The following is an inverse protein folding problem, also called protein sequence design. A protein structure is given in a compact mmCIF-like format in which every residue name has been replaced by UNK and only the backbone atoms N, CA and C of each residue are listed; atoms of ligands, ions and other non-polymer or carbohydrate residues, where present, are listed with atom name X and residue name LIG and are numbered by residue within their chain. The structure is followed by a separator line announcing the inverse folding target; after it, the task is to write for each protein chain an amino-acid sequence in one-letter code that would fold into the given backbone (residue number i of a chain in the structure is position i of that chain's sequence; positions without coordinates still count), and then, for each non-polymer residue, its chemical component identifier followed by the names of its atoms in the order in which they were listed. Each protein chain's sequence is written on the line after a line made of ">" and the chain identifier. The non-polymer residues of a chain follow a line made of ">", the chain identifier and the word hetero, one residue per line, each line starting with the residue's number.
data_IF_135685689553
#
_entry.id   IF_135685689553
#
_cell.length_a   1.000
_cell.length_b   1.000
_cell.length_c   1.000
_cell.angle_alpha   90.00
_cell.angle_beta   90.00
_cell.angle_gamma   90.00
#
_symmetry.space_group_name_H-M   'P 1'
#
loop_
_entity.id
_entity.type
_entity.pdbx_description
1 polymer ?
#
# COMPACT_ATOMS: atom_id res chain seq x y z
N UNK A 1 -15.69 -3.79 -16.53
CA UNK A 1 -16.18 -2.34 -16.70
C UNK A 1 -15.71 -1.83 -15.27
N UNK A 2 -14.40 -1.04 -14.56
CA UNK A 2 -14.33 -0.88 -13.73
C UNK A 2 -14.56 0.40 -12.97
N UNK A 3 -16.09 0.76 -12.72
CA UNK A 3 -16.32 2.39 -12.07
C UNK A 3 -15.00 3.13 -11.22
N UNK A 4 -14.84 3.90 -11.53
CA UNK A 4 -13.87 4.74 -10.76
C UNK A 4 -14.84 5.70 -9.78
N UNK A 5 -14.65 5.47 -8.90
CA UNK A 5 -15.10 6.87 -7.75
C UNK A 5 -14.52 8.21 -7.78
N UNK A 6 -15.89 8.75 -8.56
CA UNK A 6 -15.65 10.11 -9.25
C UNK A 6 -15.67 11.39 -8.38
N UNK A 7 -15.83 11.30 -6.39
CA UNK A 7 -15.75 12.34 -6.05
C UNK A 7 -14.20 12.40 -5.39
N UNK A 8 -13.66 11.80 -5.60
CA UNK A 8 -12.06 12.32 -5.14
C UNK A 8 -11.21 12.80 -6.47
N UNK A 9 -11.19 12.51 -6.93
CA UNK A 9 -10.93 12.90 -8.82
C UNK A 9 -11.28 14.56 -8.88
N UNK A 10 -12.45 14.86 -8.41
CA UNK A 10 -13.11 16.29 -8.38
C UNK A 10 -12.75 17.03 -7.84
N UNK A 11 -12.41 16.92 -6.45
CA UNK A 11 -12.05 17.79 -5.59
C UNK A 11 -11.11 18.16 -5.43
N UNK A 12 -10.10 17.16 -5.76
CA UNK A 12 -8.23 17.43 -5.74
C UNK A 12 -8.17 18.15 -7.53
N UNK A 13 -9.04 18.35 -8.25
CA UNK A 13 -9.32 18.36 -9.89
C UNK A 13 -9.29 20.01 -10.07
N UNK A 14 -10.64 20.17 -8.85
CA UNK A 14 -11.19 21.72 -9.03
C UNK A 14 -10.30 23.27 -8.70
N UNK A 15 -9.73 22.46 -7.19
CA UNK A 15 -9.04 23.10 -5.86
C UNK A 15 -7.14 23.51 -6.35
N UNK A 16 -7.18 22.52 -6.88
CA UNK A 16 -5.71 22.46 -7.73
C UNK A 16 -5.94 23.22 -9.27
N UNK A 17 -6.42 22.93 -9.75
CA UNK A 17 -6.76 24.16 -11.24
C UNK A 17 -7.38 25.57 -10.65
N UNK A 18 -7.90 25.78 -9.50
CA UNK A 18 -7.71 27.71 -9.27
C UNK A 18 -6.63 27.82 -9.34
N UNK A 19 -5.75 27.10 -8.16
CA UNK A 19 -4.59 28.00 -7.95
C UNK A 19 -3.40 28.07 -8.87
N UNK A 20 -3.64 26.67 -10.03
CA UNK A 20 -2.63 26.57 -11.09
C UNK A 20 -3.03 27.41 -12.07
N UNK A 21 -4.46 28.07 -12.26
CA UNK A 21 -5.43 28.64 -13.22
C UNK A 21 -4.81 30.15 -13.23
N UNK A 22 -4.64 30.40 -11.79
CA UNK A 22 -4.47 31.79 -10.77
C UNK A 22 -2.90 32.17 -11.06
N UNK A 23 -2.49 31.29 -10.85
CA UNK A 23 -0.71 31.35 -11.35
C UNK A 23 -0.23 31.38 -12.65
N UNK A 24 -0.72 30.65 -13.69
CA UNK A 24 -0.64 30.58 -14.92
C UNK A 24 -0.75 31.80 -15.46
N UNK A 25 -2.08 32.14 -15.38
CA UNK A 25 -2.64 33.85 -16.17
C UNK A 25 -1.41 34.73 -15.27
N UNK A 26 -1.19 35.06 -14.23
CA UNK A 26 -0.49 36.21 -13.78
C UNK A 26 1.14 36.06 -14.46
N UNK A 27 1.35 34.83 -14.92
CA UNK A 27 2.75 34.59 -15.17
C UNK A 27 2.64 34.24 -16.49
N UNK A 28 1.92 33.80 -17.38
CA UNK A 28 1.58 34.02 -18.83
C UNK A 28 1.88 35.88 -19.20
N UNK A 29 1.03 36.52 -18.41
CA UNK A 29 1.27 38.07 -18.50
C UNK A 29 2.75 38.69 -18.13
N UNK A 30 3.23 38.09 -17.32
CA UNK A 30 4.76 38.55 -17.13
C UNK A 30 5.35 37.83 -18.08
N UNK A 31 5.40 37.09 -18.89
CA UNK A 31 6.57 36.40 -20.04
C UNK A 31 6.04 37.43 -20.96
N UNK A 32 4.51 37.34 -21.59
CA UNK A 32 4.61 38.27 -22.71
C UNK A 32 4.98 40.10 -22.64
N UNK A 33 4.74 40.40 -21.22
CA UNK A 33 5.19 41.72 -20.90
C UNK A 33 6.95 41.54 -20.90
N UNK A 34 7.78 40.80 -20.19
CA UNK A 34 9.19 40.57 -20.49
C UNK A 34 9.45 39.98 -22.16
N UNK A 35 8.60 39.80 -22.82
CA UNK A 35 8.93 39.15 -23.83
C UNK A 35 8.92 40.80 -25.08
N UNK A 36 7.79 41.49 -24.84
CA UNK A 36 8.04 42.62 -25.52
C UNK A 36 8.68 43.73 -24.94
N UNK A 37 9.67 43.66 -23.61
CA UNK A 37 10.96 44.33 -23.29
C UNK A 37 12.06 43.85 -24.20
N UNK A 38 12.23 42.61 -24.13
CA UNK A 38 12.95 42.21 -24.91
C UNK A 38 13.12 42.29 -26.37
N UNK A 39 12.20 42.25 -27.10
CA UNK A 39 11.80 42.65 -28.21
C UNK A 39 12.20 44.24 -28.38
N UNK A 40 12.04 45.06 -27.68
CA UNK A 40 12.08 46.46 -27.63
C UNK A 40 13.76 47.14 -27.82
N UNK A 41 14.26 46.28 -26.87
CA UNK A 41 16.15 46.61 -26.99
C UNK A 41 17.06 45.22 -26.84
N UNK A 42 17.55 45.55 -28.00
CA UNK A 42 19.12 45.12 -28.05
C UNK A 42 19.47 43.50 -28.03
N UNK A 43 20.62 43.09 -28.66
CA UNK A 43 20.79 41.96 -29.74
C UNK A 43 21.07 40.72 -29.41
N UNK A 44 20.57 39.69 -30.30
CA UNK A 44 20.31 38.39 -30.03
C UNK A 44 21.33 37.70 -28.78
N UNK A 45 22.25 37.91 -28.67
CA UNK A 45 22.92 37.18 -27.33
C UNK A 45 22.75 37.59 -25.88
N UNK A 46 22.18 38.78 -25.84
CA UNK A 46 21.20 39.04 -24.75
C UNK A 46 19.77 38.41 -24.62
N UNK A 47 18.87 37.85 -25.42
CA UNK A 47 17.86 37.18 -25.51
C UNK A 47 17.78 35.77 -24.79
N UNK A 48 19.11 34.95 -25.48
CA UNK A 48 19.34 33.44 -25.30
C UNK A 48 19.25 33.57 -23.37
N UNK A 49 20.12 34.39 -22.86
CA UNK A 49 20.53 34.37 -21.29
C UNK A 49 19.06 34.89 -20.85
N UNK A 50 18.18 35.83 -20.94
CA UNK A 50 16.86 36.10 -20.88
C UNK A 50 16.04 34.67 -20.50
N UNK A 51 16.09 34.10 -21.47
CA UNK A 51 15.31 32.71 -21.58
C UNK A 51 15.83 31.66 -20.73
N UNK A 52 17.32 31.39 -20.67
CA UNK A 52 17.65 30.94 -19.66
C UNK A 52 16.98 30.90 -18.23
N UNK A 53 17.76 32.19 -18.12
CA UNK A 53 17.09 32.69 -16.87
C UNK A 53 15.52 32.27 -16.22
N UNK A 54 14.86 32.62 -17.27
CA UNK A 54 13.23 32.62 -17.43
C UNK A 54 12.99 31.08 -17.32
N UNK A 55 13.85 29.63 -17.32
CA UNK A 55 13.13 28.68 -17.81
C UNK A 55 13.84 28.27 -16.28
N UNK A 56 15.00 28.75 -15.61
CA UNK A 56 15.30 28.59 -14.10
C UNK A 56 14.84 28.59 -13.57
N UNK A 57 14.24 30.01 -13.17
CA UNK A 57 12.94 30.84 -12.49
C UNK A 57 11.55 29.35 -12.41
N UNK A 58 11.26 29.44 -13.83
CA UNK A 58 10.27 28.45 -13.58
C UNK A 58 10.53 27.27 -12.97
N UNK A 59 11.52 26.36 -13.62
CA UNK A 59 11.80 25.38 -12.64
C UNK A 59 11.81 25.31 -10.89
N UNK A 60 12.50 26.31 -10.63
CA UNK A 60 12.18 26.59 -8.75
C UNK A 60 10.83 26.98 -8.59
N UNK A 61 10.38 27.24 -9.31
CA UNK A 61 8.76 27.87 -8.94
C UNK A 61 8.00 26.10 -8.80
N UNK A 62 8.28 25.75 -9.86
CA UNK A 62 7.40 24.25 -10.00
C UNK A 62 8.32 22.96 -8.70
N UNK A 63 9.27 23.53 -8.09
CA UNK A 63 10.15 22.89 -7.29
C UNK A 63 9.58 23.62 -5.93
N UNK A 64 9.43 24.63 -5.93
CA UNK A 64 8.70 24.69 -4.79
C UNK A 64 7.08 24.57 -4.43
N UNK A 65 5.76 24.57 -5.67
CA UNK A 65 5.02 23.50 -5.67
C UNK A 65 4.77 22.50 -5.75
N UNK A 66 5.96 21.39 -5.72
CA UNK A 66 5.73 20.30 -5.46
C UNK A 66 6.32 19.87 -3.98
N UNK A 67 6.74 20.83 -3.24
CA UNK A 67 7.31 20.30 -2.12
C UNK A 67 5.56 21.19 -1.20
N UNK A 68 5.38 22.11 -1.65
CA UNK A 68 3.99 22.64 -0.78
C UNK A 68 2.90 21.36 -1.13
N UNK A 69 2.70 20.88 -2.32
CA UNK A 69 1.94 19.27 -2.50
C UNK A 69 2.24 18.56 -1.71
N UNK A 70 3.58 18.50 -1.44
CA UNK A 70 3.80 16.96 -0.92
C UNK A 70 3.56 17.09 0.51
N UNK A 71 3.72 18.52 1.19
CA UNK A 71 3.53 18.91 2.73
C UNK A 71 2.13 18.58 2.84
N UNK A 72 0.91 19.14 1.70
CA UNK A 72 -0.17 19.03 2.45
C UNK A 72 -0.90 17.50 1.68
N UNK A 73 -0.23 16.69 1.29
CA UNK A 73 -0.78 15.49 1.56
C UNK A 73 0.08 14.67 2.49
N UNK A 74 0.54 15.26 3.50
CA UNK A 74 1.12 14.61 4.42
C UNK A 74 2.68 13.99 4.56
N UNK A 75 3.27 14.05 3.22
CA UNK A 75 4.09 13.01 2.99
C UNK A 75 5.61 14.16 3.06
N UNK A 76 6.05 13.51 4.40
CA UNK A 76 7.18 13.97 4.81
C UNK A 76 8.26 13.15 4.16
N UNK A 77 8.37 12.24 3.83
CA UNK A 77 9.58 11.54 2.99
C UNK A 77 9.43 11.22 1.82
N UNK A 78 10.46 12.16 0.61
CA UNK A 78 10.62 12.24 -0.83
C UNK A 78 11.27 12.30 -1.28
N UNK A 79 12.16 11.84 -2.30
CA UNK A 79 13.22 12.16 -2.84
C UNK A 79 13.12 12.85 -4.09
N UNK A 80 14.30 13.82 -4.08
CA UNK A 80 14.13 14.60 -5.41
C UNK A 80 16.04 13.57 -6.35
N UNK A 81 15.72 13.53 -7.60
CA UNK A 81 16.47 13.44 -8.45
C UNK A 81 17.23 14.45 -9.35
N UNK A 82 18.46 14.72 -9.35
CA UNK A 82 19.15 15.31 -10.39
C UNK A 82 18.78 14.70 -12.00
N UNK A 83 18.83 13.59 -12.32
CA UNK A 83 18.40 12.74 -13.58
C UNK A 83 17.35 13.49 -14.14
N UNK A 84 16.80 13.31 -15.65
CA UNK A 84 15.87 13.71 -16.31
C UNK A 84 14.55 12.51 -16.06
N UNK A 85 13.62 13.14 -16.01
CA UNK A 85 12.24 11.78 -15.45
C UNK A 85 12.58 10.71 -16.64
N UNK A 86 12.90 10.51 -17.73
CA UNK A 86 12.69 9.36 -18.83
C UNK A 86 13.74 8.20 -18.06
N UNK A 87 15.21 8.58 -17.87
CA UNK A 87 16.25 7.97 -17.10
C UNK A 87 15.84 7.60 -15.73
N UNK A 88 14.91 8.55 -14.90
CA UNK A 88 14.35 7.65 -13.44
C UNK A 88 13.56 6.41 -14.21
N UNK A 89 12.38 6.58 -15.00
CA UNK A 89 11.86 5.65 -15.82
C UNK A 89 12.25 4.25 -15.95
N UNK A 90 13.25 4.72 -16.91
CA UNK A 90 14.01 4.06 -17.35
C UNK A 90 14.82 3.05 -16.28
N UNK A 91 15.36 3.88 -15.53
CA UNK A 91 16.04 2.57 -14.09
C UNK A 91 15.02 2.33 -13.28
N UNK A 92 13.22 2.45 -13.20
CA UNK A 92 12.37 1.58 -12.85
C UNK A 92 11.84 0.23 -13.59
N UNK A 93 12.08 0.96 -14.67
CA UNK A 93 11.58 -0.67 -15.93
C UNK A 93 12.95 -1.58 -15.79
N UNK A 94 13.95 -0.89 -15.63
CA UNK A 94 15.54 -1.56 -15.80
C UNK A 94 15.88 -2.46 -14.62
N UNK A 95 15.26 -2.61 -13.10
CA UNK A 95 15.48 -2.48 -11.99
C UNK A 95 17.25 -1.84 -11.42
N UNK A 96 17.34 -0.89 -12.39
CA UNK A 96 18.80 -0.11 -12.02
C UNK A 96 18.75 0.53 -10.65
N UNK A 97 19.95 0.54 -10.47
CA UNK A 97 20.15 1.61 -8.99
C UNK A 97 20.55 3.32 -9.84
N UNK A 98 19.97 3.83 -8.83
CA UNK A 98 20.71 5.70 -9.58
C UNK A 98 20.88 5.61 -7.94
N UNK A 99 22.19 6.52 -7.63
CA UNK A 99 23.19 6.96 -6.40
C UNK A 99 22.82 6.21 -5.54
N UNK A 100 23.03 4.48 -5.74
CA UNK A 100 23.46 3.78 -4.81
C UNK A 100 21.61 3.47 -4.29
N UNK A 101 20.41 3.82 -4.70
CA UNK A 101 19.39 3.66 -4.55
C UNK A 101 18.63 2.91 -5.49
N UNK A 102 17.78 1.73 -4.99
CA UNK A 102 17.04 0.79 -6.01
C UNK A 102 15.66 1.75 -6.05
N UNK A 103 15.92 2.64 -6.88
CA UNK A 103 14.02 3.01 -7.23
C UNK A 103 13.14 2.25 -7.53
N UNK A 104 13.57 1.36 -8.29
CA UNK A 104 12.26 0.13 -8.73
C UNK A 104 12.03 -0.87 -7.19
N UNK A 105 12.51 -0.68 -6.35
CA UNK A 105 12.10 -1.37 -5.17
C UNK A 105 11.07 -0.42 -4.65
N UNK A 106 11.95 0.92 -4.10
CA UNK A 106 11.07 1.89 -3.33
C UNK A 106 9.95 2.02 -3.93
N UNK A 107 9.77 2.54 -5.21
CA UNK A 107 8.19 2.69 -6.06
C UNK A 107 7.16 1.82 -5.67
N UNK A 108 7.28 0.74 -5.10
CA UNK A 108 6.66 -0.62 -4.51
C UNK A 108 6.16 -0.40 -3.19
N UNK A 109 6.53 0.76 -2.77
CA UNK A 109 6.02 1.65 -1.44
C UNK A 109 4.90 3.04 -1.52
N UNK A 110 3.65 2.28 -1.83
CA UNK A 110 2.94 3.06 -1.53
C UNK A 110 3.04 5.09 -1.11
N UNK A 111 3.61 4.90 -0.26
CA UNK A 111 4.06 6.43 0.63
C UNK A 111 5.35 6.77 -0.13
N UNK A 112 6.00 6.05 -0.68
CA UNK A 112 7.22 6.72 -1.94
C UNK A 112 6.93 7.59 -2.55
N UNK A 113 7.54 8.95 -2.63
CA UNK A 113 7.75 10.49 -3.62
C UNK A 113 8.66 10.24 -4.07
N UNK A 114 8.36 10.58 -5.37
CA UNK A 114 10.04 11.55 -5.89
C UNK A 114 9.75 12.85 -7.09
N UNK A 115 10.24 13.27 -7.01
CA UNK A 115 10.74 14.55 -8.21
C UNK A 115 11.94 14.34 -9.05
N UNK A 116 11.93 14.79 -10.27
CA UNK A 116 12.79 15.46 -10.79
C UNK A 116 13.28 17.21 -10.71
N UNK A 117 14.79 17.12 -10.91
CA UNK A 117 15.05 18.80 -11.34
C UNK A 117 14.66 19.18 -12.65
N UNK A 118 14.60 18.70 -13.51
CA UNK A 118 14.45 18.63 -14.63
C UNK A 118 13.02 18.98 -15.20
N UNK A 119 11.71 17.94 -14.82
CA UNK A 119 10.35 18.18 -14.98
C UNK A 119 9.88 17.79 -13.79
N UNK A 120 10.07 18.89 -12.60
CA UNK A 120 9.12 18.74 -11.34
C UNK A 120 8.23 18.12 -11.07
N UNK A 121 7.25 19.02 -11.52
CA UNK A 121 5.94 18.84 -11.66
C UNK A 121 5.68 17.71 -12.37
N UNK A 122 5.60 17.35 -13.72
CA UNK A 122 5.07 15.79 -14.58
C UNK A 122 5.89 14.91 -13.42
N UNK A 123 7.23 14.42 -12.86
CA UNK A 123 7.46 13.74 -12.57
C UNK A 123 7.21 13.47 -10.91
N UNK A 124 6.46 14.34 -10.62
CA UNK A 124 5.79 14.20 -9.42
C UNK A 124 4.04 13.70 -9.40
N UNK A 125 3.87 14.07 -10.44
CA UNK A 125 2.49 13.54 -11.17
C UNK A 125 2.29 11.56 -11.61
N UNK A 126 3.55 11.49 -12.28
CA UNK A 126 3.69 10.17 -12.27
C UNK A 126 3.85 9.23 -10.84
N UNK A 127 4.49 10.03 -10.48
CA UNK A 127 5.47 9.04 -8.90
C UNK A 127 3.76 9.35 -7.89
N UNK A 128 2.94 10.24 -8.04
CA UNK A 128 1.56 10.34 -7.35
C UNK A 128 0.83 8.88 -8.08
N UNK A 129 0.49 8.62 -9.08
CA UNK A 129 0.00 8.14 -10.35
C UNK A 129 0.55 6.57 -9.73
N UNK A 130 2.22 6.56 -10.18
CA UNK A 130 2.60 4.99 -9.76
C UNK A 130 1.94 4.43 -8.25
N UNK A 131 2.08 5.73 -7.19
CA UNK A 131 1.58 5.15 -5.89
C UNK A 131 0.12 4.57 -5.81
N UNK A 132 -0.60 5.21 -6.63
CA UNK A 132 -1.98 4.91 -6.02
C UNK A 132 -2.88 3.41 -6.98
N UNK A 133 -1.60 3.42 -8.32
CA UNK A 133 -2.12 1.72 -8.58
C UNK A 133 -1.55 0.57 -7.69
N UNK A 134 -0.34 1.24 -7.11
CA UNK A 134 0.37 0.18 -6.14
C UNK A 134 -0.43 0.10 -4.71
N UNK A 135 -0.88 0.69 -4.34
CA UNK A 135 -1.90 1.00 -3.09
C UNK A 135 -2.99 0.14 -3.69
N UNK A 136 -4.27 0.38 -4.60
CA UNK A 136 -4.94 -0.52 -5.38
C UNK A 136 -4.77 -1.59 -5.25
N UNK A 137 -3.66 -2.15 -6.16
CA UNK A 137 -2.91 -3.48 -6.29
C UNK A 137 -2.70 -4.27 -4.52
N UNK A 138 -2.23 -3.22 -3.80
CA UNK A 138 -2.42 -3.68 -2.65
C UNK A 138 -3.62 -3.93 -1.81
N UNK A 139 -4.59 -3.39 -1.96
CA UNK A 139 -5.97 -3.44 -1.46
C UNK A 139 -6.79 -4.31 -1.98
N UNK A 140 -6.61 -4.53 -3.09
CA UNK A 140 -7.81 -5.88 -4.63
C UNK A 140 -6.37 -7.09 -4.10
N UNK A 141 -5.39 -6.99 -3.07
CA UNK A 141 -4.79 -8.48 -3.13
C UNK A 141 -5.71 -9.24 -2.00
N UNK A 142 -7.01 -10.03 -3.21
CA UNK A 142 -7.22 -11.03 -3.14
C UNK A 142 -6.86 -12.50 -2.91
N UNK A 143 -5.04 -12.59 -2.90
CA UNK A 143 -4.40 -13.76 -2.60
C UNK A 143 -4.62 -13.91 -0.79
N UNK A 144 -4.93 -12.34 -0.20
CA UNK A 144 -4.79 -13.22 1.28
C UNK A 144 -5.94 -13.51 1.46
N UNK A 145 -7.13 -13.08 1.06
CA UNK A 145 -8.27 -13.88 1.34
C UNK A 145 -8.29 -15.27 0.92
N UNK A 146 -7.74 -15.66 -0.15
CA UNK A 146 -7.46 -17.18 -0.53
C UNK A 146 -6.64 -17.97 0.44
N UNK A 147 -5.39 -17.30 1.17
CA UNK A 147 -4.26 -17.83 1.81
C UNK A 147 -5.66 -17.98 3.75
N UNK A 148 -5.89 -17.12 4.03
CA UNK A 148 -7.33 -17.27 4.87
C UNK A 148 -8.33 -18.57 4.81
N UNK A 149 -8.72 -18.50 3.69
CA UNK A 149 -9.72 -19.36 3.50
C UNK A 149 -9.11 -20.64 3.39
N UNK A 150 -8.05 -20.72 3.03
CA UNK A 150 -7.63 -22.14 2.97
C UNK A 150 -6.98 -22.84 4.02
N UNK A 151 -6.27 -21.82 5.29
CA UNK A 151 -6.55 -22.57 6.20
C UNK A 151 -7.36 -22.25 7.08
N UNK A 152 -8.31 -21.77 7.10
CA UNK A 152 -9.49 -22.10 7.88
C UNK A 152 -10.42 -23.76 7.10
N UNK A 153 -10.40 -23.61 6.14
CA UNK A 153 -10.48 -24.66 5.65
C UNK A 153 -9.90 -25.91 5.73
N UNK A 154 -8.63 -26.15 5.63
CA UNK A 154 -7.62 -26.98 6.30
C UNK A 154 -8.05 -27.46 8.03
N UNK A 155 -8.01 -26.35 8.81
CA UNK A 155 -8.09 -26.36 10.13
C UNK A 155 -9.89 -26.61 10.18
N UNK A 156 -10.99 -26.87 9.41
CA UNK A 156 -12.60 -27.35 9.64
C UNK A 156 -12.23 -28.69 9.39
N UNK A 157 -11.59 -29.17 8.25
CA UNK A 157 -11.38 -30.60 7.71
C UNK A 157 -10.83 -31.15 9.11
N UNK A 158 -9.65 -30.51 9.58
CA UNK A 158 -8.91 -31.61 10.50
C UNK A 158 -9.98 -31.64 12.02
N UNK A 159 -10.72 -30.42 12.14
CA UNK A 159 -11.69 -29.97 13.43
C UNK A 159 -12.81 -31.65 12.56
N UNK A 160 -13.17 -31.66 11.89
CA UNK A 160 -14.07 -33.02 11.70
C UNK A 160 -13.36 -34.48 11.78
N UNK A 161 -12.38 -34.41 11.07
CA UNK A 161 -11.67 -35.72 11.56
C UNK A 161 -11.50 -36.33 12.96
N UNK A 162 -11.22 -35.14 13.39
CA UNK A 162 -10.40 -35.54 14.72
C UNK A 162 -11.85 -35.76 15.83
N UNK A 163 -13.19 -35.01 15.67
CA UNK A 163 -14.33 -34.83 16.23
C UNK A 163 -14.70 -36.37 16.27
N UNK A 164 -14.68 -37.45 15.38
CA UNK A 164 -15.20 -38.96 16.00
C UNK A 164 -13.94 -39.68 16.43
N UNK A 165 -12.89 -39.42 16.60
CA UNK A 165 -12.00 -40.03 17.41
C UNK A 165 -12.09 -39.51 19.07
N UNK A 166 -12.36 -38.39 19.04
CA UNK A 166 -12.32 -37.45 20.58
C UNK A 166 -13.89 -38.03 21.07
N UNK A 167 -14.75 -38.05 20.23
CA UNK A 167 -16.02 -38.31 20.56
C UNK A 167 -15.77 -39.86 21.05
N UNK A 168 -15.49 -40.97 20.34
CA UNK A 168 -15.66 -42.48 20.63
C UNK A 168 -14.61 -42.60 21.76
N UNK A 169 -13.68 -42.14 22.08
CA UNK A 169 -12.88 -42.54 23.66
C UNK A 169 -13.34 -41.49 24.32
N UNK A 170 -14.05 -40.58 24.21
CA UNK A 170 -14.68 -39.73 25.46
C UNK A 170 -16.25 -39.98 26.19
N UNK A 171 -16.46 -41.03 25.16
CA UNK A 171 -18.17 -41.80 25.24
C UNK A 171 -18.46 -41.94 26.95
N UNK A 172 -17.68 -42.50 27.42
CA UNK A 172 -17.77 -42.69 28.49
C UNK A 172 -17.01 -42.44 29.56
N UNK A 173 -16.20 -40.81 29.81
CA UNK A 173 -15.78 -40.29 30.29
C UNK A 173 -16.73 -38.76 30.13
N UNK A 174 -17.08 -38.15 31.75
CA UNK A 174 -17.10 -36.79 31.76
C UNK A 174 -16.20 -36.01 32.48
N UNK A 175 -15.62 -35.05 31.95
CA UNK A 175 -14.42 -34.10 32.03
C UNK A 175 -14.95 -32.84 32.90
N UNK A 176 -14.68 -32.45 33.77
CA UNK A 176 -14.90 -31.49 34.50
C UNK A 176 -14.46 -29.79 33.60
N UNK A 177 -13.47 -29.89 33.08
CA UNK A 177 -12.52 -29.07 31.98
C UNK A 177 -11.98 -29.54 31.29
N UNK A 178 -11.41 -28.49 30.14
CA UNK A 178 -10.44 -28.76 29.47
C UNK A 178 -9.24 -29.39 29.41
N UNK A 179 -8.41 -29.15 30.26
CA UNK A 179 -7.81 -29.52 31.53
C UNK A 179 -7.38 -30.89 31.37
N UNK A 180 -8.68 -31.43 32.41
CA UNK A 180 -9.06 -32.90 32.58
C UNK A 180 -8.94 -33.49 31.27
N UNK A 181 -9.57 -32.68 30.54
CA UNK A 181 -9.80 -33.35 28.77
C UNK A 181 -8.41 -33.73 28.26
N UNK A 182 -7.67 -32.56 28.11
CA UNK A 182 -5.98 -32.77 27.50
C UNK A 182 -5.21 -33.69 28.29
N UNK A 183 -5.22 -33.84 29.64
CA UNK A 183 -4.25 -34.83 30.17
C UNK A 183 -5.10 -36.48 29.87
N UNK A 184 -6.35 -36.48 29.72
CA UNK A 184 -6.42 -37.60 29.43
C UNK A 184 -6.52 -38.62 28.02
N UNK A 185 -6.73 -37.37 27.03
CA UNK A 185 -6.46 -37.53 25.58
C UNK A 185 -4.55 -37.74 25.56
N UNK A 186 -4.06 -37.18 26.40
CA UNK A 186 -2.21 -37.60 26.72
C UNK A 186 -2.07 -38.92 26.81
N UNK A 187 -3.06 -39.17 28.30
CA UNK A 187 -2.74 -40.51 28.73
C UNK A 187 -2.90 -41.44 27.81
N UNK A 188 -4.56 -41.37 26.79
CA UNK A 188 -4.43 -42.02 25.81
C UNK A 188 -3.36 -42.56 24.57
N UNK A 189 -2.77 -41.74 24.57
CA UNK A 189 -1.86 -41.22 23.42
C UNK A 189 -2.04 -41.11 21.94
N UNK A 190 -3.73 -40.16 22.15
CA UNK A 190 -4.10 -39.86 21.17
C UNK A 190 -3.05 -38.40 20.28
N UNK A 191 -2.90 -38.90 19.18
CA UNK A 191 -1.87 -37.92 18.35
C UNK A 191 -2.81 -36.72 17.82
N UNK A 192 -1.78 -35.62 18.01
CA UNK A 192 -2.11 -34.22 17.60
C UNK A 192 -1.92 -34.31 16.11
N UNK A 193 -2.48 -33.23 15.14
CA UNK A 193 -1.50 -33.37 13.89
C UNK A 193 -0.44 -32.42 13.95
N UNK A 194 0.27 -32.60 14.73
CA UNK A 194 1.80 -32.31 14.83
C UNK A 194 2.68 -33.16 15.50
N UNK A 195 2.14 -34.02 16.11
CA UNK A 195 2.45 -35.02 16.97
C UNK A 195 2.64 -34.14 18.22
N UNK A 196 2.18 -33.25 18.91
CA UNK A 196 2.55 -32.37 20.28
C UNK A 196 1.25 -33.00 21.14
N UNK A 197 2.00 -32.75 22.35
CA UNK A 197 1.04 -33.05 23.29
C UNK A 197 -0.64 -32.15 23.27
N UNK A 198 -1.47 -32.55 23.73
CA UNK A 198 -2.76 -31.70 23.94
C UNK A 198 -2.42 -30.86 24.83
N UNK A 199 -3.11 -29.50 24.50
CA UNK A 199 -3.13 -27.92 25.29
C UNK A 199 -4.60 -27.75 25.06
N UNK A 200 -4.95 -27.62 26.51
CA UNK A 200 -6.17 -26.94 27.07
C UNK A 200 -6.97 -26.19 25.93
N UNK A 201 -6.07 -24.93 25.55
CA UNK A 201 -6.43 -24.30 24.46
C UNK A 201 -6.65 -24.76 23.21
N UNK A 202 -5.96 -25.98 22.96
CA UNK A 202 -6.33 -26.78 21.70
C UNK A 202 -7.66 -27.37 21.72
N UNK A 203 -7.89 -27.68 22.72
CA UNK A 203 -9.28 -28.60 22.73
C UNK A 203 -10.85 -27.46 22.96
N UNK A 204 -10.55 -25.49 23.65
CA UNK A 204 -11.10 -24.46 23.52
C UNK A 204 -11.69 -24.63 22.05
N UNK A 205 -10.32 -24.23 21.70
CA UNK A 205 -10.46 -23.85 19.84
C UNK A 205 -11.14 -24.61 18.80
N UNK A 206 -10.84 -26.03 18.84
CA UNK A 206 -11.51 -26.88 18.34
C UNK A 206 -12.95 -26.98 18.86
N UNK A 207 -13.29 -26.73 20.49
CA UNK A 207 -14.36 -27.35 20.88
C UNK A 207 -15.55 -25.99 20.15
N UNK A 208 -14.73 -24.34 19.89
CA UNK A 208 -15.71 -23.63 19.41
C UNK A 208 -15.67 -23.75 17.83
N UNK A 209 -15.01 -24.66 16.80
CA UNK A 209 -15.10 -24.90 15.74
C UNK A 209 -15.92 -26.04 16.06
N UNK A 210 -16.28 -27.25 16.37
CA UNK A 210 -17.57 -28.10 16.19
C UNK A 210 -18.84 -27.25 16.66
N UNK A 211 -18.79 -26.64 17.02
CA UNK A 211 -20.09 -26.02 17.43
C UNK A 211 -20.63 -24.70 16.25
N UNK A 212 -19.48 -24.31 15.68
CA UNK A 212 -19.42 -23.24 14.60
C UNK A 212 -19.89 -24.86 13.26
N UNK A 213 -19.46 -25.40 13.25
CA UNK A 213 -19.60 -26.53 12.29
C UNK A 213 -20.86 -27.69 12.35
N UNK A 214 -21.62 -27.36 13.55
CA UNK A 214 -22.88 -27.98 14.03
C UNK A 214 -22.97 -29.21 14.03
N UNK A 215 -21.38 -29.56 14.63
CA UNK A 215 -20.25 -30.92 15.64
C UNK A 215 -20.89 -30.76 16.98
N UNK A 216 -21.03 -32.18 17.68
CA UNK A 216 -21.78 -32.09 19.29
C UNK A 216 -20.53 -31.59 20.19
N UNK A 217 -20.73 -30.54 21.28
CA UNK A 217 -19.36 -30.11 21.76
C UNK A 217 -19.21 -31.11 23.01
N UNK A 218 -17.42 -30.82 23.57
CA UNK A 218 -17.19 -31.16 24.56
C UNK A 218 -17.74 -30.24 25.52
N UNK A 219 -18.82 -30.50 26.07
CA UNK A 219 -19.54 -29.86 27.61
C UNK A 219 -18.98 -30.08 28.80
N UNK A 220 -17.98 -29.27 29.33
CA UNK A 220 -17.65 -29.51 30.69
C UNK A 220 -18.40 -29.20 31.18
N UNK A 221 -19.32 -30.25 32.11
CA UNK A 221 -20.16 -29.92 33.11
C UNK A 221 -19.74 -29.58 34.43
N UNK A 222 -19.93 -28.29 34.92
CA UNK A 222 -19.49 -27.57 36.56
C UNK A 222 -20.61 -28.68 37.48
N UNK A 223 -19.79 -28.49 38.61
CA UNK A 223 -20.73 -29.04 39.42
C UNK A 223 -21.66 -28.65 40.02
#
# INVERSE_FOLDING_TARGET
>A
MAHFPSSLQAKYSLESSDLYNKLDTVWLKELEQKEQEAQKNKPVDKSLSIIEELILSKKLREEKLCKAMLADMGIKKYRKFTLPTNEILEAIRNKKEIDGFNIANAVKNPKFRFYTSDSPLASLEISNTMASVIKDIKDSNIFMKRGRQKRQENADEYARNIHSIINEVTVHETFKSFREAANFLNDQKIPTPLNKRWQPRTLTLLNQRWEALGLSTLTPKPK
#
